data_IF_859403458836
#
_entry.id   IF_859403458836
#
_cell.length_a   1.000
_cell.length_b   1.000
_cell.length_c   1.000
_cell.angle_alpha   90.00
_cell.angle_beta   90.00
_cell.angle_gamma   90.00
#
_symmetry.space_group_name_H-M   'P 1'
#
loop_
_entity.id
_entity.type
_entity.pdbx_description
1 polymer ?
#
# COMPACT_ATOMS: atom_id res chain seq x y z
N UNK A 1 -23.52 3.32 4.95
CA UNK A 1 -22.41 2.68 5.72
C UNK A 1 -21.31 3.48 5.31
N UNK A 2 -20.75 3.67 4.29
CA UNK A 2 -19.93 4.58 3.19
C UNK A 2 -19.87 5.97 3.88
N UNK A 3 -21.01 6.73 3.86
CA UNK A 3 -20.73 7.83 4.08
C UNK A 3 -20.73 7.81 6.03
N UNK A 4 -20.91 6.94 6.63
CA UNK A 4 -20.72 6.78 7.79
C UNK A 4 -19.17 6.66 8.19
N UNK A 5 -19.01 6.01 7.12
CA UNK A 5 -16.94 5.73 7.46
C UNK A 5 -16.45 6.88 6.78
N UNK A 6 -17.10 7.44 5.78
CA UNK A 6 -16.18 8.86 5.46
C UNK A 6 -16.03 9.61 6.86
N UNK A 7 -17.40 10.17 7.45
CA UNK A 7 -17.61 11.39 8.46
C UNK A 7 -16.51 10.43 9.56
N UNK A 8 -16.85 9.35 9.95
CA UNK A 8 -15.72 9.00 11.20
C UNK A 8 -14.71 9.05 10.78
N UNK A 9 -13.50 8.94 9.89
CA UNK A 9 -12.41 8.83 9.33
C UNK A 9 -11.96 11.01 9.45
N UNK A 10 -12.89 11.15 8.70
CA UNK A 10 -12.73 12.65 8.87
C UNK A 10 -12.56 13.14 10.08
N UNK A 11 -13.56 13.04 11.17
CA UNK A 11 -13.74 13.08 12.15
C UNK A 11 -12.71 13.34 13.36
N UNK A 12 -12.06 11.91 13.25
CA UNK A 12 -10.69 11.07 13.42
C UNK A 12 -9.60 11.90 13.40
N UNK A 13 -9.51 12.52 12.10
CA UNK A 13 -8.17 13.12 11.82
C UNK A 13 -8.20 14.39 12.62
N UNK A 14 -9.41 15.26 12.43
CA UNK A 14 -9.67 16.80 12.72
C UNK A 14 -9.54 16.74 14.57
N UNK A 15 -9.99 16.10 15.30
CA UNK A 15 -9.69 15.61 16.49
C UNK A 15 -8.03 15.35 17.32
N UNK A 16 -7.58 15.28 16.06
CA UNK A 16 -5.77 15.27 16.58
C UNK A 16 -4.94 15.70 15.85
N UNK A 17 -5.09 16.98 15.30
CA UNK A 17 -4.27 18.25 14.53
C UNK A 17 -3.42 17.97 14.74
N UNK A 18 -2.98 18.22 16.41
CA UNK A 18 -1.71 19.12 16.80
C UNK A 18 -0.86 17.99 16.85
N UNK A 19 -0.92 16.79 17.24
CA UNK A 19 -0.04 16.00 17.03
C UNK A 19 -0.26 14.55 16.39
N UNK A 20 0.59 13.84 15.24
CA UNK A 20 0.41 12.66 14.55
C UNK A 20 0.48 11.54 15.63
N UNK A 21 -0.66 11.32 16.38
CA UNK A 21 -0.88 10.05 17.09
C UNK A 21 -0.87 8.55 16.46
N UNK A 22 0.49 7.93 16.62
CA UNK A 22 0.21 6.88 16.21
C UNK A 22 -1.43 5.94 17.29
N UNK A 23 -2.10 6.00 17.97
CA UNK A 23 -3.12 5.73 18.23
C UNK A 23 -4.15 5.96 17.73
N UNK A 24 -4.31 7.15 16.98
CA UNK A 24 -5.39 7.53 15.88
C UNK A 24 -4.88 7.32 14.97
N UNK A 25 -3.86 6.41 13.82
CA UNK A 25 -3.90 5.90 12.97
C UNK A 25 -4.25 4.55 13.30
N UNK A 26 -4.06 4.28 14.13
CA UNK A 26 -4.01 2.92 14.17
C UNK A 26 -6.04 2.54 15.13
N UNK A 27 -6.53 3.56 15.51
CA UNK A 27 -8.21 3.53 15.55
C UNK A 27 -8.56 4.04 13.86
N UNK A 28 -8.15 4.80 12.91
CA UNK A 28 -8.30 4.53 11.69
C UNK A 28 -8.23 3.32 11.26
N UNK A 29 -6.97 2.84 10.96
CA UNK A 29 -6.83 1.13 10.48
C UNK A 29 -7.77 -0.11 10.99
N UNK A 30 -8.13 0.57 11.98
CA UNK A 30 -9.06 -0.24 12.58
C UNK A 30 -10.76 -0.30 12.23
N UNK A 31 -11.22 0.88 11.69
CA UNK A 31 -12.01 1.50 11.74
C UNK A 31 -12.66 1.02 10.21
N UNK A 32 -10.96 1.28 9.58
CA UNK A 32 -11.26 0.42 7.90
C UNK A 32 -11.40 -0.99 7.91
N UNK A 33 -10.92 -1.57 8.55
CA UNK A 33 -10.63 -2.90 8.99
C UNK A 33 -12.62 -3.47 8.92
N UNK A 34 -13.02 -2.84 10.34
CA UNK A 34 -14.30 -3.25 10.40
C UNK A 34 -15.11 -3.02 9.60
N UNK A 35 -14.71 -1.75 8.29
CA UNK A 35 -15.64 -1.09 7.92
C UNK A 35 -15.88 -2.58 6.81
N UNK A 36 -14.78 -2.71 6.50
CA UNK A 36 -14.47 -3.86 5.65
C UNK A 36 -15.12 -5.10 5.42
N UNK A 37 -14.71 -5.81 6.77
CA UNK A 37 -14.96 -7.64 7.24
C UNK A 37 -16.21 -7.63 8.10
N UNK A 38 -16.57 -6.69 9.01
CA UNK A 38 -17.89 -6.72 9.82
C UNK A 38 -19.03 -6.29 8.82
N UNK A 39 -18.42 -5.68 7.23
CA UNK A 39 -20.00 -5.19 6.82
C UNK A 39 -20.75 -6.61 6.10
N UNK A 40 -22.03 -6.76 6.03
CA UNK A 40 -23.10 -7.43 5.32
C UNK A 40 -22.52 -7.30 3.55
N UNK A 41 -22.26 -8.03 3.35
CA UNK A 41 -22.08 -8.03 1.74
C UNK A 41 -23.17 -8.19 1.01
N UNK A 42 -23.46 -6.78 0.78
CA UNK A 42 -24.96 -6.77 -0.15
C UNK A 42 -24.45 -7.52 -2.13
N UNK A 43 -25.10 -8.36 -2.05
CA UNK A 43 -24.85 -8.76 -3.57
C UNK A 43 -25.01 -8.04 -4.66
N UNK A 44 -23.78 -8.03 -5.33
CA UNK A 44 -23.36 -7.41 -6.03
C UNK A 44 -22.77 -5.99 -6.50
N UNK A 45 -21.92 -5.47 -5.42
CA UNK A 45 -21.18 -4.65 -5.03
C UNK A 45 -19.87 -5.05 -4.53
N UNK A 46 -18.72 -4.85 -5.32
CA UNK A 46 -17.22 -4.87 -5.01
C UNK A 46 -16.52 -4.32 -3.99
N UNK A 47 -16.67 -4.26 -3.08
CA UNK A 47 -16.53 -3.98 -1.85
C UNK A 47 -15.45 -2.78 -1.56
N UNK A 48 -14.18 -3.84 -2.52
CA UNK A 48 -13.10 -2.97 -2.42
C UNK A 48 -12.66 -1.60 -3.55
N UNK A 49 -13.44 -1.58 -4.34
CA UNK A 49 -13.46 -0.61 -5.35
C UNK A 49 -14.68 0.50 -4.24
N UNK A 50 -15.63 0.37 -3.79
CA UNK A 50 -16.48 0.95 -2.37
C UNK A 50 -15.83 1.31 -1.55
N UNK A 51 -14.56 0.65 -1.13
CA UNK A 51 -14.01 1.40 -0.02
C UNK A 51 -12.84 2.07 -0.33
N UNK A 52 -12.48 1.70 -2.05
CA UNK A 52 -11.26 2.72 -2.39
C UNK A 52 -11.61 3.94 -3.05
N UNK A 53 -13.24 4.12 -3.48
CA UNK A 53 -13.82 5.24 -3.48
C UNK A 53 -14.50 6.32 -2.26
N UNK A 54 -14.65 5.55 -1.06
CA UNK A 54 -14.81 6.32 0.03
C UNK A 54 -13.08 6.58 0.60
N UNK A 55 -12.20 5.54 0.64
CA UNK A 55 -11.03 6.39 1.16
C UNK A 55 -10.67 7.80 -0.19
N UNK A 56 -10.59 7.23 -1.37
CA UNK A 56 -9.98 8.48 -1.99
C UNK A 56 -11.21 9.70 -1.83
N UNK A 57 -12.39 9.71 -1.14
CA UNK A 57 -13.05 10.87 -1.27
C UNK A 57 -12.88 11.48 0.09
N UNK A 58 -12.37 10.88 1.09
CA UNK A 58 -11.87 11.33 2.45
C UNK A 58 -10.38 11.77 2.07
N UNK A 59 -9.61 11.12 2.05
CA UNK A 59 -8.20 11.75 1.50
C UNK A 59 -8.17 12.38 0.84
N UNK A 60 -8.90 12.83 -0.63
CA UNK A 60 -9.04 14.54 -1.13
C UNK A 60 -9.74 15.69 -0.34
N UNK A 61 -10.85 15.44 0.69
CA UNK A 61 -11.45 16.21 1.43
C UNK A 61 -10.10 16.85 2.52
N UNK A 62 -9.51 15.44 2.99
CA UNK A 62 -8.23 16.05 4.27
C UNK A 62 -6.91 16.73 3.43
N UNK A 63 -6.81 16.50 2.01
CA UNK A 63 -5.44 17.02 1.33
C UNK A 63 -6.19 18.49 0.49
N UNK A 64 -6.65 18.95 0.90
CA UNK A 64 -7.17 20.29 0.30
C UNK A 64 -6.91 21.44 1.31
N UNK A 65 -6.67 21.00 2.66
CA UNK A 65 -7.32 22.20 3.79
C UNK A 65 -5.23 22.40 3.99
N UNK A 66 -5.44 23.64 4.78
CA UNK A 66 -4.17 24.19 5.53
C UNK A 66 -3.29 22.94 5.51
N UNK A 67 -3.99 21.67 6.58
CA UNK A 67 -3.54 20.63 7.27
C UNK A 67 -3.38 19.62 6.06
N UNK A 68 -2.95 20.09 4.78
CA UNK A 68 -2.28 19.00 3.69
C UNK A 68 -0.89 18.03 4.33
N UNK A 69 0.35 18.74 4.75
CA UNK A 69 1.02 17.89 4.94
C UNK A 69 0.88 17.17 6.57
N UNK A 70 -0.24 17.52 7.80
CA UNK A 70 -0.39 16.55 8.33
C UNK A 70 -1.11 15.89 7.94
N UNK A 71 -1.91 15.37 7.06
CA UNK A 71 -2.58 14.68 6.33
C UNK A 71 -1.63 13.65 5.63
N UNK A 72 -0.67 14.02 4.64
CA UNK A 72 0.65 12.73 4.57
C UNK A 72 1.28 12.08 5.15
N UNK A 73 1.55 13.19 6.67
CA UNK A 73 2.22 12.18 7.83
C UNK A 73 1.75 11.42 8.10
N UNK A 74 0.39 11.56 8.66
CA UNK A 74 -0.67 10.68 9.04
C UNK A 74 -1.60 9.44 8.34
N UNK A 75 -1.36 9.77 7.21
CA UNK A 75 -1.84 8.49 6.05
C UNK A 75 -0.53 7.68 5.77
N UNK A 76 0.88 8.29 6.15
CA UNK A 76 1.63 7.22 5.85
C UNK A 76 1.68 6.11 7.56
N UNK A 77 1.61 6.81 8.72
CA UNK A 77 1.56 5.97 9.77
C UNK A 77 0.26 4.84 9.23
N UNK A 78 -0.95 5.18 8.73
CA UNK A 78 -2.28 4.34 8.76
C UNK A 78 -2.08 3.39 7.60
N UNK A 79 -0.89 3.68 6.31
CA UNK A 79 -0.63 2.87 5.37
C UNK A 79 0.89 1.43 6.13
N UNK A 80 1.01 2.51 7.19
CA UNK A 80 2.66 1.25 7.84
C UNK A 80 2.03 0.41 9.06
N UNK A 81 0.73 0.67 9.74
CA UNK A 81 -0.14 0.26 10.27
C UNK A 81 -0.92 -0.94 9.35
N UNK A 82 -1.53 -0.78 8.11
CA UNK A 82 -2.44 -1.78 7.56
C UNK A 82 -1.28 -2.52 6.63
N UNK A 83 0.12 -2.24 6.47
CA UNK A 83 1.17 -2.86 5.92
C UNK A 83 1.75 -3.99 6.75
N UNK A 84 1.81 -3.98 7.72
CA UNK A 84 1.32 -5.28 9.09
C UNK A 84 0.75 -6.50 9.02
N UNK A 85 0.96 -7.14 8.80
CA UNK A 85 0.17 -8.61 9.37
C UNK A 85 -0.32 -8.19 10.82
N UNK A 86 -1.29 -8.70 11.50
CA UNK A 86 -2.02 -8.99 12.84
C UNK A 86 -1.56 -9.38 13.95
N UNK A 87 -0.25 -8.90 14.14
CA UNK A 87 0.69 -10.02 14.90
C UNK A 87 -0.56 -10.61 16.20
N UNK A 88 -0.57 -11.48 15.99
CA UNK A 88 -1.10 -12.50 17.12
C UNK A 88 -1.21 -12.15 18.11
N UNK A 89 -2.08 -11.02 18.97
CA UNK A 89 -2.35 -10.68 20.58
C UNK A 89 -2.80 -11.53 21.28
N UNK A 90 -2.20 -11.82 22.27
CA UNK A 90 -2.79 -12.67 23.27
C UNK A 90 -4.16 -12.48 23.45
N UNK A 91 -5.62 -13.46 23.76
CA UNK A 91 -6.43 -13.05 23.69
C UNK A 91 -6.97 -11.97 24.33
N UNK A 92 -6.71 -10.38 23.92
CA UNK A 92 -7.81 -9.72 24.97
C UNK A 92 -9.50 -10.09 24.86
N UNK A 93 -9.69 -10.62 26.09
CA UNK A 93 -11.04 -11.09 26.57
C UNK A 93 -12.09 -9.64 26.12
N UNK A 94 -12.36 -8.91 25.44
CA UNK A 94 -13.80 -8.45 25.05
C UNK A 94 -13.35 -7.66 23.65
N UNK A 95 -14.12 -7.88 22.67
CA UNK A 95 -15.20 -7.26 21.77
C UNK A 95 -16.30 -8.77 20.48
N UNK A 96 -17.64 -8.29 20.81
CA UNK A 96 -18.51 -8.65 20.08
C UNK A 96 -18.74 -9.95 20.18
N UNK A 97 -19.64 -10.57 21.14
CA UNK A 97 -20.44 -11.65 20.58
C UNK A 97 -22.19 -11.03 20.91
N UNK A 98 -22.80 -11.89 20.14
CA UNK A 98 -24.21 -11.63 20.27
C UNK A 98 -24.06 -13.23 20.71
N UNK A 99 -24.84 -14.13 21.91
CA UNK A 99 -24.85 -15.19 22.41
C UNK A 99 -25.51 -15.98 21.19
N UNK A 100 -25.05 -17.32 20.63
CA UNK A 100 -25.66 -18.36 20.51
C UNK A 100 -24.66 -19.45 20.33
N UNK A 101 -24.94 -20.58 21.47
CA UNK A 101 -24.82 -21.77 21.20
C UNK A 101 -23.92 -22.82 20.54
N UNK A 102 -22.22 -22.92 20.96
CA UNK A 102 -22.15 -24.15 20.96
C UNK A 102 -21.17 -24.68 18.90
N UNK A 103 -20.03 -24.55 19.13
CA UNK A 103 -19.00 -25.37 18.48
C UNK A 103 -17.79 -25.15 18.44
N UNK A 104 -16.67 -25.66 18.76
CA UNK A 104 -15.55 -25.59 18.41
C UNK A 104 -14.44 -24.30 18.37
N UNK A 105 -13.67 -24.37 19.24
CA UNK A 105 -12.50 -23.24 19.40
C UNK A 105 -11.41 -23.53 18.31
N UNK A 106 -11.71 -23.03 16.39
CA UNK A 106 -11.28 -22.90 15.45
C UNK A 106 -10.39 -21.66 15.75
N UNK A 107 -9.11 -21.63 15.76
CA UNK A 107 -8.45 -20.19 15.77
C UNK A 107 -9.38 -19.23 14.87
N UNK A 108 -10.03 -18.30 15.08
CA UNK A 108 -10.47 -17.32 13.97
C UNK A 108 -8.97 -16.61 13.39
N UNK A 109 -8.68 -17.23 12.26
CA UNK A 109 -7.73 -16.15 11.49
C UNK A 109 -8.61 -15.36 11.56
N UNK A 110 -7.47 -14.09 11.60
CA UNK A 110 -7.72 -12.53 11.57
C UNK A 110 -7.63 -12.62 10.33
N UNK A 111 -8.40 -11.81 9.60
CA UNK A 111 -8.31 -11.63 8.81
C UNK A 111 -7.07 -10.54 8.46
N UNK A 112 -6.91 -10.38 7.00
CA UNK A 112 -5.40 -10.24 6.73
C UNK A 112 -5.38 -8.74 6.44
N UNK A 113 -4.74 -7.90 6.79
CA UNK A 113 -4.38 -5.72 6.71
C UNK A 113 -4.11 -5.65 5.12
N UNK A 114 -3.22 -6.76 4.69
CA UNK A 114 -2.84 -6.30 3.28
C UNK A 114 -3.48 -5.91 1.82
N UNK A 115 -4.30 -6.63 1.57
CA UNK A 115 -5.42 -5.86 1.23
C UNK A 115 -6.19 -4.54 1.38
N UNK A 116 -6.46 -4.25 2.39
CA UNK A 116 -6.63 -3.14 2.81
C UNK A 116 -5.74 -1.81 2.70
N UNK A 117 -4.56 -2.30 2.69
CA UNK A 117 -3.18 -0.99 2.82
C UNK A 117 -3.18 -1.12 1.17
N UNK A 118 -3.20 -2.38 0.16
CA UNK A 118 -3.76 -1.62 -1.36
C UNK A 118 -3.99 -1.20 -1.85
N UNK A 119 -5.71 -1.35 -1.16
CA UNK A 119 -6.60 -0.24 -0.94
C UNK A 119 -6.60 1.21 -0.87
N UNK A 120 -5.95 1.59 0.28
CA UNK A 120 -5.49 2.61 0.85
C UNK A 120 -4.23 3.27 -0.11
N UNK A 121 -3.39 2.46 -0.76
CA UNK A 121 -2.13 3.21 -1.61
C UNK A 121 -3.26 3.24 -2.68
N UNK A 122 -4.10 2.68 -3.21
CA UNK A 122 -5.00 2.81 -4.31
C UNK A 122 -5.59 4.35 -4.43
N UNK A 123 -5.79 4.58 -3.17
CA UNK A 123 -6.91 5.77 -3.26
C UNK A 123 -5.50 7.05 -2.86
N UNK A 124 -4.68 7.07 -2.07
CA UNK A 124 -3.71 7.72 -2.30
C UNK A 124 -3.04 8.25 -3.44
N UNK A 125 -2.66 7.02 -4.71
CA UNK A 125 -2.17 7.26 -5.57
C UNK A 125 -3.38 8.08 -6.63
N UNK A 126 -5.14 7.83 -6.55
CA UNK A 126 -5.56 8.95 -7.21
C UNK A 126 -5.79 10.26 -6.96
N UNK A 127 -5.23 10.68 -5.50
CA UNK A 127 -4.93 12.16 -5.25
C UNK A 127 -3.63 12.62 -5.99
N UNK A 128 -2.31 11.88 -5.42
CA UNK A 128 -1.69 11.85 -6.24
C UNK A 128 -1.22 12.55 -8.06
N UNK A 129 -2.18 11.90 -8.59
CA UNK A 129 -2.82 11.71 -9.83
C UNK A 129 -4.11 12.70 -10.44
N UNK A 130 -5.12 13.00 -9.38
CA UNK A 130 -6.02 13.67 -9.78
C UNK A 130 -5.47 15.25 -9.94
N UNK A 131 -5.52 16.17 -10.91
CA UNK A 131 -5.69 17.37 -11.48
C UNK A 131 -4.08 17.54 -11.45
N UNK A 132 -2.94 16.94 -11.96
CA UNK A 132 -1.42 17.38 -12.10
C UNK A 132 -1.13 18.84 -10.55
N UNK A 133 -1.78 17.93 -8.97
CA UNK A 133 -1.93 18.52 -8.13
C UNK A 133 -0.16 18.79 -7.61
N UNK A 134 0.84 19.50 -8.39
CA UNK A 134 1.79 19.64 -8.33
C UNK A 134 2.37 19.25 -6.58
N UNK A 135 1.67 20.62 -5.78
CA UNK A 135 1.37 20.29 -4.24
C UNK A 135 1.06 18.90 -3.56
N UNK A 136 0.41 18.47 -3.77
CA UNK A 136 -0.10 16.82 -3.18
C UNK A 136 1.43 15.76 -3.68
N UNK A 137 2.14 15.78 -4.84
CA UNK A 137 2.71 15.63 -5.22
C UNK A 137 3.96 15.27 -4.88
N UNK A 138 4.38 16.38 -4.10
CA UNK A 138 5.71 17.16 -3.63
C UNK A 138 5.43 16.84 -1.90
N UNK A 139 4.11 17.19 -1.39
CA UNK A 139 4.44 16.50 -0.21
C UNK A 139 4.35 15.09 -0.37
N UNK A 140 3.83 13.98 -1.18
CA UNK A 140 4.06 12.70 -1.13
C UNK A 140 5.64 12.39 -1.02
N UNK A 141 5.99 13.12 -2.48
CA UNK A 141 7.40 12.68 -2.25
C UNK A 141 8.34 13.25 -0.90
N UNK A 142 7.92 14.18 0.04
CA UNK A 142 8.31 15.28 1.21
C UNK A 142 8.55 13.63 2.12
N UNK A 143 7.63 12.43 2.40
CA UNK A 143 7.48 11.83 3.10
C UNK A 143 8.15 10.57 2.34
N UNK A 144 8.52 10.43 1.25
CA UNK A 144 9.46 9.41 0.70
C UNK A 144 10.73 9.42 0.94
N UNK A 145 11.28 10.90 0.95
CA UNK A 145 12.83 11.73 1.48
C UNK A 145 12.66 11.97 2.92
N UNK A 146 11.90 12.31 3.77
CA UNK A 146 12.10 12.84 4.96
C UNK A 146 11.23 11.32 6.12
N UNK A 147 10.46 10.45 6.13
CA UNK A 147 9.95 9.71 6.89
C UNK A 147 11.00 8.35 7.02
N UNK A 148 11.12 8.96 8.26
CA UNK A 148 12.04 7.72 8.76
C UNK A 148 11.73 6.01 8.63
N UNK A 149 10.85 5.96 8.97
CA UNK A 149 9.70 4.80 9.29
C UNK A 149 9.43 4.57 8.45
N UNK A 150 8.75 4.70 7.34
CA UNK A 150 8.26 4.43 5.86
C UNK A 150 9.51 3.55 5.31
N UNK A 151 10.81 4.73 5.24
CA UNK A 151 12.10 3.95 4.54
C UNK A 151 12.51 2.91 5.10
N UNK A 152 12.90 3.06 6.60
CA UNK A 152 13.32 2.05 7.23
C UNK A 152 12.49 0.72 7.04
N UNK A 153 10.88 0.77 7.07
CA UNK A 153 9.85 -0.63 6.85
C UNK A 153 10.47 -0.69 5.19
N UNK A 154 10.58 0.16 3.94
CA UNK A 154 10.40 -0.62 3.03
C UNK A 154 11.70 -1.08 2.51
N UNK A 155 13.11 -0.48 3.66
CA UNK A 155 14.66 -1.08 3.31
C UNK A 155 14.11 -2.79 3.99
N UNK A 156 13.81 -2.51 5.02
CA UNK A 156 13.84 -4.00 5.94
C UNK A 156 13.17 -4.99 5.03
N UNK A 157 11.64 -4.84 4.26
CA UNK A 157 10.85 -5.48 3.70
C UNK A 157 11.85 -5.72 2.23
N UNK A 158 12.36 -5.00 1.35
CA UNK A 158 12.97 -5.45 0.09
C UNK A 158 14.45 -6.41 0.66
N UNK A 159 14.84 -6.69 1.68
CA UNK A 159 15.65 -7.47 2.12
C UNK A 159 15.07 -8.75 2.41
N UNK A 160 14.37 -8.90 1.93
CA UNK A 160 13.14 -10.53 2.13
C UNK A 160 12.87 -10.16 3.64
N UNK A 161 11.90 -9.55 4.04
CA UNK A 161 11.52 -9.98 5.43
C UNK A 161 10.23 -10.36 5.20
N UNK A 162 10.05 -12.00 5.52
CA UNK A 162 8.66 -12.89 5.44
C UNK A 162 7.44 -12.21 5.66
N UNK A 163 7.24 -11.02 7.29
CA UNK A 163 6.49 -10.69 7.22
C UNK A 163 5.67 -9.45 6.53
N UNK A 164 6.23 -9.20 5.64
CA UNK A 164 5.62 -7.74 4.66
C UNK A 164 5.62 -8.17 3.36
N UNK A 165 4.15 -8.07 2.69
CA UNK A 165 4.03 -8.66 1.35
C UNK A 165 5.08 -7.28 0.25
N UNK A 166 5.73 -8.32 -0.72
CA UNK A 166 6.75 -7.80 -1.41
C UNK A 166 6.05 -6.72 -2.20
N UNK A 167 4.75 -7.26 -2.69
CA UNK A 167 4.28 -6.69 -4.36
C UNK A 167 3.12 -5.30 -3.22
N UNK A 168 3.38 -5.35 -2.36
CA UNK A 168 2.63 -4.04 -1.62
C UNK A 168 4.30 -3.35 -1.07
N UNK A 169 4.88 -3.33 -1.17
CA UNK A 169 6.48 -2.90 -0.89
C UNK A 169 6.84 -1.95 -1.99
N UNK A 170 6.47 -3.11 -3.22
CA UNK A 170 6.53 -1.96 -4.95
C UNK A 170 5.97 -1.16 -4.68
N UNK A 171 4.70 -1.12 -4.87
CA UNK A 171 3.70 0.05 -4.52
C UNK A 171 4.02 1.30 -3.98
N UNK A 172 4.63 0.93 -2.50
CA UNK A 172 5.04 1.77 -1.18
C UNK A 172 5.96 2.63 -1.71
N UNK A 173 7.19 1.93 -2.84
CA UNK A 173 8.51 2.69 -2.83
C UNK A 173 8.02 3.34 -4.07
N UNK A 174 7.41 3.08 -5.08
CA UNK A 174 6.71 3.56 -6.47
C UNK A 174 5.83 5.11 -5.57
N UNK A 175 5.21 4.20 -5.21
CA UNK A 175 4.30 5.78 -4.43
C UNK A 175 5.26 6.96 -4.10
N UNK A 176 6.20 6.91 -2.90
CA UNK A 176 6.81 7.14 -2.36
C UNK A 176 8.21 7.86 -2.76
N UNK A 177 8.40 7.26 -4.03
CA UNK A 177 9.64 7.63 -5.05
C UNK A 177 10.85 7.32 -3.74
N UNK A 178 11.19 6.39 -3.13
CA UNK A 178 11.86 5.55 -1.97
C UNK A 178 12.76 5.39 -3.10
N UNK A 179 13.70 5.93 -3.92
CA UNK A 179 14.76 5.28 -4.74
C UNK A 179 16.14 5.64 -4.26
N UNK A 180 16.41 5.95 -3.03
CA UNK A 180 17.83 5.88 -3.04
C UNK A 180 17.83 4.49 -1.64
N UNK A 181 17.52 3.36 -2.08
CA UNK A 181 17.75 2.03 -1.68
C UNK A 181 19.41 1.11 -2.27
N UNK A 182 19.89 0.23 -1.22
CA UNK A 182 21.05 -0.27 -2.00
C UNK A 182 20.77 -1.31 -2.88
N UNK A 183 21.16 -1.12 -4.12
CA UNK A 183 21.25 -1.96 -5.32
C UNK A 183 21.32 -3.46 -5.00
N UNK A 184 21.48 -4.39 -4.01
CA UNK A 184 21.74 -5.50 -3.40
C UNK A 184 20.00 -6.31 -2.81
N UNK A 185 19.67 -4.88 -2.26
CA UNK A 185 18.48 -5.70 -1.65
C UNK A 185 17.44 -5.18 -2.84
N UNK A 186 17.64 -4.01 -4.12
CA UNK A 186 16.42 -3.83 -5.29
C UNK A 186 16.70 -5.37 -5.56
N UNK A 187 18.08 -6.34 -6.23
CA UNK A 187 18.15 -7.28 -6.81
C UNK A 187 17.88 -8.11 -5.98
N UNK A 188 17.53 -8.41 -4.89
CA UNK A 188 17.24 -9.51 -4.30
C UNK A 188 15.47 -9.73 -3.95
N UNK A 189 15.14 -8.67 -4.05
CA UNK A 189 13.40 -8.03 -4.42
C UNK A 189 12.72 -8.85 -5.91
N UNK A 190 13.96 -8.33 -6.93
CA UNK A 190 13.54 -8.89 -8.24
C UNK A 190 14.02 -10.23 -8.19
N UNK A 191 15.06 -11.22 -7.65
CA UNK A 191 15.24 -12.57 -7.65
C UNK A 191 13.56 -13.39 -6.64
N UNK A 192 13.32 -12.64 -6.08
CA UNK A 192 11.75 -12.92 -5.18
C UNK A 192 10.78 -12.78 -6.10
N UNK A 193 10.57 -11.81 -6.80
CA UNK A 193 9.65 -11.59 -7.85
C UNK A 193 9.52 -12.41 -8.88
N UNK A 194 10.27 -13.05 -9.35
CA UNK A 194 10.43 -13.74 -10.11
C UNK A 194 10.28 -15.35 -9.96
N UNK A 195 11.04 -15.57 -8.83
CA UNK A 195 10.52 -16.74 -8.18
C UNK A 195 9.12 -17.18 -7.70
N UNK A 196 8.45 -15.92 -7.66
CA UNK A 196 6.93 -15.88 -7.10
C UNK A 196 5.88 -15.47 -8.29
N UNK A 197 6.31 -15.16 -9.32
CA UNK A 197 6.12 -15.09 -10.84
C UNK A 197 5.18 -14.11 -10.48
N UNK A 198 5.81 -12.58 -10.18
CA UNK A 198 4.79 -11.55 -9.32
C UNK A 198 5.39 -10.88 -10.73
N UNK A 199 5.10 -10.80 -11.49
CA UNK A 199 5.20 -9.92 -12.91
C UNK A 199 5.15 -8.50 -13.20
N UNK A 200 3.85 -8.20 -12.58
CA UNK A 200 3.39 -6.77 -12.87
C UNK A 200 4.30 -5.97 -11.35
N UNK A 201 4.43 -6.57 -10.29
CA UNK A 201 5.34 -6.28 -9.43
C UNK A 201 6.59 -5.63 -9.87
N UNK A 202 6.95 -7.03 -10.34
CA UNK A 202 8.69 -6.91 -10.87
C UNK A 202 8.87 -5.73 -11.93
N UNK A 203 7.55 -5.58 -13.06
CA UNK A 203 8.37 -4.42 -13.89
C UNK A 203 7.98 -3.08 -13.36
N UNK A 204 7.13 -2.72 -11.84
CA UNK A 204 7.24 -1.53 -11.59
C UNK A 204 8.38 -1.35 -10.55
N UNK A 205 8.84 -2.81 -9.95
CA UNK A 205 10.34 -2.15 -9.62
C UNK A 205 11.34 -2.10 -10.67
N UNK A 206 11.20 -2.60 -11.57
CA UNK A 206 12.48 -2.10 -12.74
C UNK A 206 11.99 -0.44 -13.17
N UNK A 207 10.45 -0.18 -12.97
CA UNK A 207 10.51 1.15 -13.66
C UNK A 207 11.01 2.09 -12.43
N UNK A 208 10.63 1.99 -11.28
CA UNK A 208 10.76 2.92 -10.11
C UNK A 208 12.60 2.65 -9.92
N UNK A 209 13.11 1.84 -10.23
CA UNK A 209 14.49 1.63 -10.60
C UNK A 209 15.27 1.59 -11.37
N UNK A 210 14.87 2.82 -12.44
CA UNK A 210 15.54 2.84 -13.68
C UNK A 210 16.85 2.86 -13.92
N UNK A 211 17.98 3.30 -12.81
CA UNK A 211 19.13 2.97 -13.22
C UNK A 211 19.95 2.10 -12.58
N UNK A 212 19.56 1.11 -12.18
CA UNK A 212 20.11 -0.41 -12.08
C UNK A 212 20.11 -1.32 -13.03
N UNK A 213 21.03 -1.62 -13.38
CA UNK A 213 21.54 -2.68 -14.40
C UNK A 213 20.17 -4.22 -14.69
N UNK A 214 19.65 -4.50 -15.17
CA UNK A 214 18.34 -4.81 -14.70
C UNK A 214 19.06 -6.24 -15.94
N UNK A 215 19.23 -7.47 -15.75
CA UNK A 215 18.97 -8.87 -16.33
C UNK A 215 18.33 -8.78 -17.32
N UNK A 216 17.86 -8.15 -18.29
CA UNK A 216 16.79 -7.77 -19.07
C UNK A 216 15.93 -8.91 -19.85
N UNK A 217 17.39 -9.71 -20.53
CA UNK A 217 16.93 -11.25 -20.97
C UNK A 217 16.62 -12.13 -20.11
N UNK A 218 16.98 -12.29 -19.00
CA UNK A 218 16.44 -12.88 -17.68
C UNK A 218 14.93 -13.09 -17.43
N UNK A 219 14.90 -11.89 -17.55
CA UNK A 219 13.49 -11.43 -16.78
C UNK A 219 12.24 -11.89 -17.99
N UNK A 220 12.93 -11.44 -19.30
CA UNK A 220 12.03 -11.69 -20.24
C UNK A 220 12.24 -13.33 -20.30
N UNK A 221 13.43 -13.74 -20.66
CA UNK A 221 13.17 -15.35 -20.55
C UNK A 221 11.81 -15.98 -19.10
N UNK A 222 11.99 -15.54 -18.10
CA UNK A 222 11.37 -16.00 -16.78
C UNK A 222 9.93 -15.58 -17.38
N UNK A 223 9.55 -14.69 -17.72
CA UNK A 223 7.81 -14.20 -18.13
C UNK A 223 7.44 -15.14 -19.34
N UNK A 224 8.69 -15.28 -20.82
CA UNK A 224 7.66 -16.20 -21.73
C UNK A 224 7.37 -17.48 -21.09
N UNK A 225 8.57 -18.40 -20.29
CA UNK A 225 8.78 -19.76 -19.78
C UNK A 225 7.31 -19.84 -18.80
N UNK A 226 6.83 -18.95 -18.40
CA UNK A 226 5.78 -18.62 -17.43
C UNK A 226 4.50 -18.32 -18.62
N UNK A 227 5.02 -18.06 -19.20
CA UNK A 227 3.75 -17.88 -20.36
C UNK A 227 3.07 -16.86 -20.56
N UNK A 228 3.40 -15.87 -19.63
CA UNK A 228 2.79 -14.31 -19.07
C UNK A 228 3.77 -13.65 -20.65
N UNK A 229 2.90 -13.90 -22.06
CA UNK A 229 3.54 -13.10 -22.59
C UNK A 229 2.80 -11.47 -22.58
N UNK A 230 1.86 -10.86 -22.39
CA UNK A 230 1.74 -9.62 -21.87
C UNK A 230 2.21 -8.69 -20.70
N UNK A 231 2.80 -9.72 -20.05
CA UNK A 231 3.96 -8.70 -18.77
C UNK A 231 5.16 -8.82 -19.55
N UNK A 232 5.76 -9.88 -20.24
CA UNK A 232 7.13 -9.76 -21.29
C UNK A 232 6.75 -8.75 -22.21
N UNK A 233 6.15 -8.27 -22.72
CA UNK A 233 5.79 -7.28 -23.91
C UNK A 233 5.59 -5.74 -23.37
N UNK A 234 4.89 -5.65 -22.19
CA UNK A 234 4.99 -4.35 -21.31
C UNK A 234 6.22 -4.51 -20.99
N UNK A 235 7.47 -5.20 -20.61
CA UNK A 235 8.29 -4.87 -19.91
C UNK A 235 9.17 -4.48 -20.97
N UNK A 236 9.64 -4.80 -21.83
CA UNK A 236 10.22 -4.55 -23.09
C UNK A 236 9.57 -3.20 -23.57
N UNK A 237 8.78 -3.31 -23.50
CA UNK A 237 7.87 -1.73 -24.44
C UNK A 237 8.55 -0.88 -23.30
N UNK A 238 8.16 -0.98 -21.79
CA UNK A 238 9.18 0.07 -20.65
C UNK A 238 10.26 -0.28 -20.63
N UNK A 239 11.26 -1.09 -20.95
CA UNK A 239 12.82 -0.66 -20.71
C UNK A 239 13.05 0.13 -21.95
N UNK A 240 12.46 0.05 -23.27
CA UNK A 240 12.94 0.81 -24.50
C UNK A 240 12.74 2.44 -24.26
N UNK A 241 11.45 2.77 -23.62
CA UNK A 241 11.24 3.97 -23.14
C UNK A 241 12.63 4.59 -22.18
N UNK A 242 12.38 3.74 -21.19
CA UNK A 242 13.69 3.88 -20.23
C UNK A 242 15.30 4.57 -20.61
N UNK A 243 15.41 3.60 -21.52
CA UNK A 243 16.82 4.02 -22.30
C UNK A 243 16.41 4.88 -23.48
N UNK A 244 15.67 5.24 -24.13
CA UNK A 244 15.48 6.18 -24.85
C UNK A 244 15.72 8.09 -24.15
N UNK A 245 14.99 8.15 -22.81
CA UNK A 245 15.11 9.07 -21.82
C UNK A 245 16.52 9.08 -21.35
N UNK A 246 17.40 7.92 -20.93
CA UNK A 246 18.47 8.08 -20.32
C UNK A 246 19.91 8.73 -21.75
N UNK A 247 19.23 8.45 -22.70
CA UNK A 247 20.11 8.82 -24.25
C UNK A 247 20.30 9.97 -24.33
N UNK A 248 19.10 11.16 -23.84
CA UNK A 248 19.12 12.43 -23.97
C UNK A 248 19.92 13.48 -22.91
#
# INVERSE_FOLDING_TARGET
>A
MQEHLASELVDLFHAHLDAVDIAVADQWAHRIHSAFYCSQSTRGNNKFLALEATLAQVFTCLSIRANAHFFWDFAVHVVLILAREPTPAVPDADTCQPEASTSKKGSRKRQPNVPLAFVAVNALRKIVNLDESREQMELCLLQGRHNEELRAFCMRGLGADSDVDLKLLVELVGLFQITDVDCELVRKALDHLLASKSHAALIKLCETFADVDWPFESIVASMVQAKDWTSAELFVAIMRRLLVVASR
#
